data_IF_865940337932
#
_entry.id   IF_865940337932
#
_cell.length_a   1.000
_cell.length_b   1.000
_cell.length_c   1.000
_cell.angle_alpha   90.00
_cell.angle_beta   90.00
_cell.angle_gamma   90.00
#
_symmetry.space_group_name_H-M   'P 1'
#
loop_
_entity.id
_entity.type
_entity.pdbx_description
1 polymer ?
#
# COMPACT_ATOMS: atom_id res chain seq x y z
N UNK A 1 -3.28 -13.22 -8.61
CA UNK A 1 -4.04 -11.98 -9.24
C UNK A 1 -4.65 -12.78 -9.77
N UNK A 2 -5.99 -12.63 -10.11
CA UNK A 2 -7.02 -12.91 -11.61
C UNK A 2 -6.30 -12.03 -12.95
N UNK A 3 -6.38 -13.31 -13.37
CA UNK A 3 -5.84 -12.34 -15.34
C UNK A 3 -6.80 -11.56 -15.65
N UNK A 4 -7.91 -11.96 -15.95
CA UNK A 4 -8.88 -11.21 -16.42
C UNK A 4 -9.01 -10.12 -15.86
N UNK A 5 -9.69 -9.70 -14.11
CA UNK A 5 -9.51 -8.89 -13.57
C UNK A 5 -8.23 -7.64 -13.82
N UNK A 6 -6.67 -8.25 -13.88
CA UNK A 6 -5.65 -7.50 -13.86
C UNK A 6 -5.82 -6.73 -15.27
N UNK A 7 -6.00 -7.35 -16.01
CA UNK A 7 -6.11 -7.46 -17.97
C UNK A 7 -7.26 -6.23 -17.57
N UNK A 8 -8.74 -5.97 -16.86
CA UNK A 8 -9.50 -4.92 -17.11
C UNK A 8 -9.08 -4.22 -16.52
N UNK A 9 -8.47 -3.90 -15.58
CA UNK A 9 -7.91 -2.91 -14.95
C UNK A 9 -6.74 -1.77 -15.77
N UNK A 10 -5.96 -2.98 -15.87
CA UNK A 10 -5.19 -2.53 -16.87
C UNK A 10 -5.62 -1.53 -18.19
N UNK A 11 -7.16 -2.26 -18.73
CA UNK A 11 -7.61 -1.20 -20.20
C UNK A 11 -7.94 -0.18 -19.64
N UNK A 12 -8.93 -0.23 -18.57
CA UNK A 12 -9.13 0.90 -17.87
C UNK A 12 -8.24 2.24 -16.79
N UNK A 13 -7.26 1.58 -17.13
CA UNK A 13 -6.15 2.98 -15.74
C UNK A 13 -5.93 3.69 -16.61
N UNK A 14 -5.98 3.77 -17.92
CA UNK A 14 -5.88 5.43 -18.71
C UNK A 14 -6.85 6.34 -18.50
N UNK A 15 -8.00 5.43 -19.10
CA UNK A 15 -9.59 5.99 -18.78
C UNK A 15 -9.76 7.45 -17.45
N UNK A 16 -9.35 6.07 -16.71
CA UNK A 16 -9.59 6.37 -15.14
C UNK A 16 -8.81 7.76 -14.32
N UNK A 17 -7.18 8.23 -14.93
CA UNK A 17 -6.25 8.60 -14.75
C UNK A 17 -6.66 10.10 -15.56
N UNK A 18 -7.08 10.17 -16.47
CA UNK A 18 -7.70 11.21 -17.48
C UNK A 18 -9.00 11.86 -16.48
N UNK A 19 -9.80 10.94 -16.04
CA UNK A 19 -11.09 11.45 -14.93
C UNK A 19 -10.23 11.66 -13.99
N UNK A 20 -9.41 11.77 -13.08
CA UNK A 20 -8.59 11.95 -12.02
C UNK A 20 -8.59 13.44 -12.44
N UNK A 21 -7.69 13.52 -13.92
CA UNK A 21 -7.24 14.55 -13.80
C UNK A 21 -8.72 15.96 -14.19
N UNK A 22 -9.38 15.38 -14.72
CA UNK A 22 -10.48 16.07 -14.99
C UNK A 22 -10.90 16.58 -13.76
N UNK A 23 -11.04 16.05 -12.67
CA UNK A 23 -11.84 16.34 -11.40
C UNK A 23 -10.56 16.97 -11.08
N UNK A 24 -9.79 17.74 -11.39
CA UNK A 24 -8.67 18.68 -10.71
C UNK A 24 -7.06 17.52 -9.76
N UNK A 25 -7.56 16.60 -10.50
CA UNK A 25 -5.66 15.96 -9.92
C UNK A 25 -4.88 16.81 -11.21
N UNK A 26 -4.06 17.65 -10.42
CA UNK A 26 -2.46 18.18 -11.36
C UNK A 26 -1.61 17.29 -11.01
N UNK A 27 -1.60 16.02 -12.13
CA UNK A 27 -0.50 15.26 -12.47
C UNK A 27 0.62 16.36 -13.28
N UNK A 28 1.85 16.12 -13.38
CA UNK A 28 2.40 16.65 -13.89
C UNK A 28 2.23 16.54 -15.12
N UNK A 29 2.70 17.58 -15.93
CA UNK A 29 2.61 16.88 -17.65
C UNK A 29 4.43 17.89 -18.39
N UNK A 30 4.57 17.34 -19.49
CA UNK A 30 5.14 17.70 -19.94
C UNK A 30 4.87 18.92 -20.91
N UNK A 31 5.82 19.95 -21.45
CA UNK A 31 5.72 21.03 -22.65
C UNK A 31 4.34 21.19 -23.19
N UNK A 32 3.62 19.70 -23.74
CA UNK A 32 2.79 19.58 -25.04
C UNK A 32 1.63 19.13 -23.90
N UNK A 33 1.86 19.12 -22.48
CA UNK A 33 0.84 18.30 -21.89
C UNK A 33 0.60 16.95 -21.84
N UNK A 34 1.44 16.04 -22.26
CA UNK A 34 1.40 14.30 -21.93
C UNK A 34 1.63 14.36 -20.56
N UNK A 35 0.71 13.49 -19.56
CA UNK A 35 1.17 12.96 -18.61
C UNK A 35 2.84 12.57 -18.22
N UNK A 36 3.42 13.16 -17.27
CA UNK A 36 4.79 12.79 -16.99
C UNK A 36 4.67 11.27 -16.46
N UNK A 37 5.46 10.49 -17.01
CA UNK A 37 5.41 8.86 -16.42
C UNK A 37 7.12 8.64 -16.00
N UNK A 38 7.13 7.60 -15.27
CA UNK A 38 8.56 6.99 -14.94
C UNK A 38 8.70 5.64 -14.91
N UNK A 39 9.59 5.16 -14.62
CA UNK A 39 9.89 3.77 -14.30
C UNK A 39 9.93 3.10 -12.92
N UNK A 40 8.93 2.40 -12.21
CA UNK A 40 8.80 1.70 -10.93
C UNK A 40 8.61 0.45 -10.87
N UNK A 41 8.62 -0.30 -10.19
CA UNK A 41 8.47 -1.98 -9.19
C UNK A 41 8.51 -3.19 -10.83
N UNK A 42 9.50 -3.63 -11.75
CA UNK A 42 9.86 -3.95 -13.10
C UNK A 42 8.69 -3.55 -13.83
N UNK A 43 8.52 -2.26 -13.72
CA UNK A 43 7.79 -1.88 -15.21
C UNK A 43 9.05 -1.53 -16.53
N UNK A 44 9.13 -2.03 -17.03
CA UNK A 44 9.89 -1.18 -18.01
C UNK A 44 9.38 -0.12 -19.12
N UNK A 45 8.45 0.07 -19.25
CA UNK A 45 7.90 0.59 -20.32
C UNK A 45 7.60 2.28 -19.33
N UNK A 46 7.54 2.12 -18.11
CA UNK A 46 7.72 3.75 -17.35
C UNK A 46 6.29 4.36 -17.41
N UNK A 47 5.40 3.35 -17.00
CA UNK A 47 3.55 3.69 -16.43
C UNK A 47 2.89 4.46 -15.54
N UNK A 48 4.05 4.76 -14.31
CA UNK A 48 3.75 5.07 -13.20
C UNK A 48 3.76 6.77 -13.50
N UNK A 49 2.63 7.67 -12.50
CA UNK A 49 2.86 8.70 -12.82
C UNK A 49 2.51 9.78 -11.15
N UNK A 50 2.97 10.09 -10.83
CA UNK A 50 2.56 10.98 -9.36
C UNK A 50 3.00 12.54 -9.22
N UNK A 51 1.93 12.70 -8.16
CA UNK A 51 2.26 14.16 -7.81
C UNK A 51 3.03 14.34 -6.64
N UNK A 52 4.62 13.49 -6.93
CA UNK A 52 5.38 13.17 -5.74
C UNK A 52 4.84 12.58 -4.58
N UNK A 53 4.73 12.79 -3.07
CA UNK A 53 4.58 11.59 -1.96
C UNK A 53 3.27 12.42 -1.22
N UNK A 54 2.48 12.83 -2.02
CA UNK A 54 1.35 13.41 -1.65
C UNK A 54 -0.20 12.86 -2.91
N UNK A 55 0.37 11.93 -3.58
CA UNK A 55 -0.17 11.38 -4.70
C UNK A 55 -1.68 10.61 -4.56
N UNK A 56 -1.86 10.13 -3.31
CA UNK A 56 -3.13 9.38 -2.73
C UNK A 56 -4.30 10.55 -1.82
N UNK A 57 -3.32 10.85 -1.49
CA UNK A 57 -3.68 12.32 -0.18
C UNK A 57 -4.79 13.19 -1.32
N UNK A 58 -4.44 13.97 -2.79
CA UNK A 58 -4.63 14.26 -3.59
C UNK A 58 -5.87 13.55 -4.38
N UNK A 59 -5.75 12.34 -4.84
CA UNK A 59 -7.13 11.46 -5.54
C UNK A 59 -7.88 11.52 -4.37
N UNK A 60 -7.61 11.70 -3.39
CA UNK A 60 -8.13 11.20 -2.27
C UNK A 60 -9.40 12.35 -1.83
N UNK A 61 -8.51 13.87 -1.74
CA UNK A 61 -9.32 14.87 -2.15
C UNK A 61 -10.17 15.69 -2.68
N UNK A 62 -9.65 15.48 -4.33
CA UNK A 62 -10.41 15.27 -5.43
C UNK A 62 -11.86 15.08 -5.48
N UNK A 63 -11.68 13.42 -4.95
CA UNK A 63 -12.61 12.52 -5.05
C UNK A 63 -13.48 12.55 -4.16
N UNK A 64 -13.58 13.04 -3.04
CA UNK A 64 -14.45 13.36 -1.76
C UNK A 64 -14.83 14.90 -1.76
N UNK A 65 -14.59 16.15 -2.79
CA UNK A 65 -14.55 16.75 -3.17
C UNK A 65 -15.64 16.53 -4.45
N UNK A 66 -15.81 15.50 -5.39
CA UNK A 66 -16.99 15.47 -6.33
C UNK A 66 -18.01 14.68 -5.53
N UNK A 67 -17.89 13.87 -4.58
CA UNK A 67 -19.06 12.75 -3.74
C UNK A 67 -19.67 13.95 -3.24
N UNK A 68 -18.94 15.22 -2.72
CA UNK A 68 -19.90 16.16 -1.85
C UNK A 68 -20.37 16.86 -2.90
N UNK A 69 -20.00 17.15 -4.30
CA UNK A 69 -20.93 18.15 -5.11
C UNK A 69 -21.80 17.47 -5.93
N UNK A 70 -21.84 16.21 -5.71
CA UNK A 70 -22.58 14.83 -5.79
C UNK A 70 -23.85 14.71 -5.41
N UNK A 71 -23.78 15.68 -4.14
CA UNK A 71 -24.30 15.66 -2.79
C UNK A 71 -24.36 14.12 -2.65
N UNK A 72 -23.57 13.04 -2.56
CA UNK A 72 -23.45 11.91 -2.12
C UNK A 72 -23.60 12.21 -0.66
N UNK A 73 -24.82 11.21 0.00
CA UNK A 73 -25.20 10.97 1.53
C UNK A 73 -23.30 10.44 2.20
N UNK A 74 -22.67 11.28 2.97
CA UNK A 74 -21.74 10.59 4.05
C UNK A 74 -22.19 10.62 5.21
N UNK A 75 -22.07 8.92 5.81
CA UNK A 75 -22.22 9.03 6.99
C UNK A 75 -20.71 8.92 8.13
N UNK A 76 -20.43 9.78 8.22
CA UNK A 76 -18.96 10.00 9.09
C UNK A 76 -18.97 9.27 10.15
N UNK A 77 -17.51 8.74 10.77
CA UNK A 77 -17.52 8.75 11.98
C UNK A 77 -18.59 7.11 12.29
N UNK A 78 -18.91 6.79 11.18
CA UNK A 78 -20.21 5.39 11.01
C UNK A 78 -19.41 3.98 10.83
N UNK A 79 -19.79 2.86 11.96
CA UNK A 79 -18.61 1.90 11.90
C UNK A 79 -19.70 0.93 11.46
N UNK A 80 -19.29 -0.21 11.03
CA UNK A 80 -20.56 -1.12 9.82
C UNK A 80 -19.62 -2.09 10.83
N UNK A 81 -20.75 -2.49 11.38
CA UNK A 81 -20.34 -4.03 12.40
C UNK A 81 -20.77 -5.43 11.62
N UNK A 82 -22.29 -5.27 11.28
CA UNK A 82 -22.53 -6.81 10.86
C UNK A 82 -23.99 -6.26 9.93
N UNK A 83 -23.19 -7.40 8.31
CA UNK A 83 -23.92 -7.33 6.86
C UNK A 83 -25.47 -8.44 7.53
N UNK A 84 -26.64 -7.59 7.33
CA UNK A 84 -27.68 -8.39 7.43
C UNK A 84 -28.20 -8.87 5.76
N UNK A 85 -28.41 -10.40 5.72
CA UNK A 85 -28.99 -11.48 4.61
C UNK A 85 -29.72 -11.84 4.63
N UNK A 86 -30.81 -11.74 3.90
CA UNK A 86 -31.88 -12.83 4.03
C UNK A 86 -32.04 -13.80 3.03
N UNK A 87 -33.07 -15.33 2.80
CA UNK A 87 -32.97 -16.16 2.03
C UNK A 87 -31.17 -17.25 2.56
N UNK A 88 -31.15 -18.64 2.24
CA UNK A 88 -30.49 -19.05 1.93
C UNK A 88 -29.28 -19.58 0.60
N UNK A 89 -29.05 -20.43 1.08
CA UNK A 89 -28.09 -20.77 -0.40
C UNK A 89 -27.75 -19.99 -1.49
N UNK A 90 -28.49 -20.39 -2.40
CA UNK A 90 -28.50 -20.06 -4.08
C UNK A 90 -29.81 -18.54 -3.60
N UNK A 91 -30.08 -18.31 -3.08
CA UNK A 91 -31.49 -17.16 -2.55
C UNK A 91 -31.12 -16.11 -1.65
N UNK A 92 -30.05 -16.49 -1.27
CA UNK A 92 -29.10 -15.64 -0.21
C UNK A 92 -29.13 -14.09 -0.96
N UNK A 93 -29.47 -12.95 -0.15
CA UNK A 93 -28.89 -11.57 -0.56
C UNK A 93 -28.95 -10.87 0.42
N UNK A 94 -28.29 -9.89 0.09
CA UNK A 94 -28.28 -8.49 1.36
C UNK A 94 -29.04 -7.23 1.51
N UNK A 95 -29.88 -7.40 2.64
CA UNK A 95 -30.66 -6.37 2.94
C UNK A 95 -30.55 -4.88 3.54
N UNK A 96 -29.38 -5.30 4.13
CA UNK A 96 -28.87 -3.56 4.64
C UNK A 96 -27.14 -3.90 5.56
N UNK A 97 -27.07 -3.21 6.30
CA UNK A 97 -25.71 -3.21 7.52
C UNK A 97 -26.40 -2.38 8.78
N UNK A 98 -25.67 -3.01 9.77
CA UNK A 98 -26.22 -2.45 11.29
C UNK A 98 -24.68 -1.77 11.15
N UNK A 99 -24.80 -0.77 11.63
CA UNK A 99 -23.85 0.09 12.05
C UNK A 99 -23.45 1.05 13.24
N UNK A 100 -22.59 1.26 13.77
CA UNK A 100 -22.35 2.03 15.19
C UNK A 100 -22.18 3.34 14.54
N UNK A 101 -23.08 4.44 14.91
CA UNK A 101 -22.86 5.96 14.55
C UNK A 101 -22.37 6.73 15.90
N UNK A 102 -21.40 7.22 16.20
CA UNK A 102 -20.89 7.78 16.89
C UNK A 102 -21.54 9.30 17.25
N UNK A 103 -21.96 9.57 16.31
CA UNK A 103 -22.60 11.38 16.12
C UNK A 103 -24.31 11.23 17.03
N UNK A 104 -24.49 10.00 16.59
CA UNK A 104 -26.16 9.45 17.08
C UNK A 104 -26.16 9.77 18.39
N UNK A 105 -26.68 10.83 18.85
CA UNK A 105 -26.68 11.02 20.56
C UNK A 105 -28.31 10.39 21.16
N UNK A 106 -29.07 10.76 20.01
CA UNK A 106 -30.67 10.53 20.04
C UNK A 106 -31.07 9.05 20.50
N UNK A 107 -29.84 7.94 19.90
CA UNK A 107 -30.18 7.06 20.24
C UNK A 107 -28.57 6.33 21.28
N UNK A 108 -29.74 6.04 22.63
CA UNK A 108 -28.89 5.56 23.99
C UNK A 108 -27.44 4.37 23.06
N UNK A 109 -27.80 3.51 21.90
CA UNK A 109 -27.41 2.08 21.82
C UNK A 109 -25.80 2.51 20.86
N UNK A 110 -26.60 4.01 19.71
CA UNK A 110 -26.03 4.62 18.58
C UNK A 110 -25.95 3.53 17.30
N UNK A 111 -27.06 2.39 17.56
CA UNK A 111 -27.08 1.77 16.79
C UNK A 111 -27.50 1.77 15.32
N UNK A 112 -27.37 2.11 13.88
CA UNK A 112 -28.29 2.72 12.80
C UNK A 112 -29.05 1.41 11.92
N UNK A 113 -29.56 1.14 11.50
CA UNK A 113 -29.35 0.29 10.21
C UNK A 113 -29.52 0.60 8.73
N UNK A 114 -28.63 0.64 8.08
CA UNK A 114 -28.45 1.68 6.91
C UNK A 114 -29.26 -0.38 5.55
N UNK A 115 -30.40 0.26 5.31
CA UNK A 115 -30.97 -0.80 4.61
C UNK A 115 -30.36 -0.19 2.91
N UNK A 116 -29.88 -1.87 1.98
CA UNK A 116 -29.26 -1.65 0.75
C UNK A 116 -29.70 -2.95 0.10
N UNK A 117 -30.06 -3.04 -1.42
CA UNK A 117 -30.14 -3.82 -2.03
C UNK A 117 -28.87 -4.30 -2.71
N UNK A 118 -27.63 -3.47 -2.63
CA UNK A 118 -26.31 -3.92 -2.89
C UNK A 118 -25.12 -3.59 -2.14
N UNK A 119 -24.73 -3.73 -1.47
CA UNK A 119 -23.29 -3.72 -0.87
C UNK A 119 -22.16 -3.53 -1.08
N UNK A 120 -21.16 -2.54 -1.14
CA UNK A 120 -19.94 -2.88 -1.47
C UNK A 120 -19.32 -2.19 -0.55
N UNK A 121 -17.83 -3.42 -0.70
CA UNK A 121 -16.93 -3.07 0.79
C UNK A 121 -15.66 -2.54 0.31
N UNK A 122 -15.60 -1.22 0.65
CA UNK A 122 -14.53 -0.91 0.17
C UNK A 122 -13.53 -0.26 0.89
N UNK A 123 -13.17 -1.66 2.20
CA UNK A 123 -12.36 -0.85 3.78
C UNK A 123 -11.36 -1.17 4.14
N UNK A 124 -10.40 -1.27 2.93
CA UNK A 124 -8.93 -0.93 3.03
C UNK A 124 -8.45 -2.44 3.44
N UNK A 125 -7.32 -2.47 3.32
CA UNK A 125 -6.54 -3.89 4.27
C UNK A 125 -6.61 -3.47 5.34
N UNK A 126 -6.07 -5.15 6.14
CA UNK A 126 -6.11 -5.94 7.14
C UNK A 126 -4.78 -5.03 7.77
N UNK A 127 -4.25 -4.25 8.07
CA UNK A 127 -2.97 -3.47 8.48
C UNK A 127 -3.14 -3.92 9.77
N UNK A 128 -3.94 -4.12 11.09
CA UNK A 128 -3.87 -4.12 12.15
C UNK A 128 -3.41 -6.08 12.89
N UNK A 129 -3.32 -6.91 11.43
CA UNK A 129 -3.13 -8.31 11.54
C UNK A 129 -1.69 -8.35 12.12
N UNK A 130 -0.76 -7.91 11.70
CA UNK A 130 0.76 -7.48 11.70
C UNK A 130 0.87 -6.32 12.96
N UNK A 131 1.59 -6.38 14.03
CA UNK A 131 2.44 -5.99 15.36
C UNK A 131 3.23 -4.83 14.65
N UNK A 132 3.68 -4.91 13.37
CA UNK A 132 4.39 -3.67 13.04
C UNK A 132 3.96 -3.57 11.38
N UNK A 133 3.21 -2.62 10.95
CA UNK A 133 2.15 -1.93 10.35
C UNK A 133 3.27 -0.58 9.60
N UNK A 134 2.53 -0.32 8.29
CA UNK A 134 2.77 1.10 7.53
C UNK A 134 1.50 1.64 7.69
N UNK A 135 0.24 0.81 7.81
CA UNK A 135 -1.11 0.95 7.97
C UNK A 135 -1.37 2.54 8.95
N UNK A 136 -2.31 2.99 8.55
CA UNK A 136 -2.71 4.10 9.84
C UNK A 136 -3.61 2.79 10.96
N UNK A 137 -3.30 3.96 11.93
CA UNK A 137 -3.75 2.85 12.80
C UNK A 137 -5.15 2.68 12.93
N UNK A 138 -6.17 1.76 13.16
CA UNK A 138 -7.21 1.05 13.50
C UNK A 138 -7.34 0.60 11.94
N UNK A 139 -6.78 -0.05 11.15
CA UNK A 139 -7.18 -0.07 9.81
C UNK A 139 -7.18 -1.63 10.27
N UNK A 140 -8.19 -2.26 10.49
CA UNK A 140 -9.28 -3.70 10.86
C UNK A 140 -9.42 -4.12 9.40
N UNK A 141 -10.03 -3.80 8.45
CA UNK A 141 -10.73 -4.00 7.29
C UNK A 141 -12.36 -4.81 7.52
N UNK A 142 -12.97 -5.08 6.54
CA UNK A 142 -14.10 -5.34 6.73
C UNK A 142 -14.17 -6.84 6.62
N UNK A 143 -12.97 -7.61 7.02
CA UNK A 143 -13.02 -8.99 6.41
C UNK A 143 -13.64 -10.13 7.24
N UNK A 144 -13.73 -10.03 8.52
CA UNK A 144 -14.40 -10.45 9.70
C UNK A 144 -16.12 -10.73 9.28
N UNK A 145 -16.53 -8.86 9.57
CA UNK A 145 -17.66 -9.07 8.89
C UNK A 145 -18.16 -9.74 7.30
N UNK A 146 -17.26 -9.66 6.36
CA UNK A 146 -17.44 -10.08 5.21
C UNK A 146 -17.47 -11.76 4.75
N UNK A 147 -16.67 -12.37 6.10
CA UNK A 147 -16.51 -13.83 6.68
C UNK A 147 -18.50 -14.29 7.45
N UNK A 148 -18.46 -13.44 8.75
CA UNK A 148 -19.42 -13.55 9.36
C UNK A 148 -20.60 -13.78 8.10
N UNK A 149 -21.16 -13.07 7.04
CA UNK A 149 -21.90 -13.22 6.38
C UNK A 149 -21.89 -14.14 5.21
N UNK A 150 -20.72 -14.68 5.52
CA UNK A 150 -20.87 -16.37 4.43
C UNK A 150 -19.72 -15.90 3.66
N UNK A 151 -19.06 -14.90 2.91
CA UNK A 151 -18.72 -14.27 1.93
C UNK A 151 -17.31 -15.06 1.81
N UNK A 152 -17.01 -15.63 0.64
CA UNK A 152 -15.50 -16.19 0.37
C UNK A 152 -14.44 -15.26 0.49
N UNK A 153 -13.55 -15.42 1.27
CA UNK A 153 -12.04 -14.85 0.74
C UNK A 153 -11.23 -15.34 0.43
N UNK A 154 -10.08 -14.63 -0.72
CA UNK A 154 -9.20 -15.29 -1.54
C UNK A 154 -7.78 -14.53 -1.07
N UNK A 155 -6.94 -15.31 -1.40
CA UNK A 155 -5.22 -14.64 -1.20
C UNK A 155 -5.35 -14.15 0.17
N UNK A 156 -5.72 -14.63 1.10
CA UNK A 156 -5.33 -13.80 2.73
C UNK A 156 -3.82 -14.11 3.41
N UNK A 157 -3.22 -15.13 2.30
CA UNK A 157 -2.14 -16.28 2.56
C UNK A 157 -1.29 -14.97 1.67
N UNK A 158 -1.61 -14.17 1.09
CA UNK A 158 -0.34 -12.97 0.21
C UNK A 158 -0.13 -12.02 0.82
N UNK A 159 0.97 -11.84 1.38
CA UNK A 159 1.46 -10.39 2.07
C UNK A 159 2.50 -9.89 1.52
N UNK A 160 2.46 -8.63 1.18
CA UNK A 160 3.60 -7.80 0.31
C UNK A 160 4.19 -7.30 1.32
N UNK A 161 5.49 -7.81 1.55
CA UNK A 161 6.43 -7.03 2.51
C UNK A 161 7.16 -5.85 2.23
N UNK A 162 6.95 -4.82 2.40
CA UNK A 162 8.00 -3.51 2.30
C UNK A 162 9.18 -3.27 3.05
N UNK A 163 10.02 -2.58 3.01
CA UNK A 163 10.65 -1.75 3.57
C UNK A 163 10.41 -0.21 4.27
N UNK A 164 10.09 -0.26 5.53
CA UNK A 164 9.29 1.43 6.16
C UNK A 164 9.48 1.27 7.47
N UNK A 165 9.25 2.59 7.82
CA UNK A 165 9.43 2.81 9.52
C UNK A 165 8.33 2.54 10.37
N UNK A 166 8.63 2.31 11.62
CA UNK A 166 7.40 2.01 12.87
C UNK A 166 6.44 3.22 12.70
N UNK A 167 4.99 2.40 12.69
CA UNK A 167 3.66 3.46 12.92
C UNK A 167 3.84 4.49 13.84
N UNK A 168 4.42 4.47 14.89
CA UNK A 168 4.84 4.89 16.30
C UNK A 168 5.68 6.31 16.64
N UNK A 169 6.77 5.90 15.54
CA UNK A 169 7.72 7.03 15.54
C UNK A 169 7.25 7.97 14.20
N UNK A 170 7.25 7.71 12.72
CA UNK A 170 6.81 8.19 11.61
C UNK A 170 6.56 6.99 10.65
N UNK A 171 5.55 6.96 10.24
CA UNK A 171 4.44 5.93 9.38
C UNK A 171 4.72 6.28 7.96
N UNK A 172 6.47 5.72 7.57
CA UNK A 172 6.81 5.99 6.69
C UNK A 172 6.77 4.70 5.49
N UNK A 173 6.41 3.86 4.31
CA UNK A 173 6.52 3.36 3.59
C UNK A 173 7.40 3.80 2.22
N UNK A 174 8.67 2.93 2.68
CA UNK A 174 9.45 3.66 1.78
C UNK A 174 9.38 2.75 0.01
N UNK A 175 9.60 3.54 -0.72
CA UNK A 175 8.95 3.38 -1.87
C UNK A 175 10.57 3.32 -2.83
N UNK A 176 10.68 1.67 -3.64
CA UNK A 176 11.68 1.62 -4.27
C UNK A 176 12.24 2.50 -4.74
N UNK A 177 12.04 3.56 -5.49
CA UNK A 177 12.90 4.65 -6.15
C UNK A 177 13.81 5.30 -5.34
N UNK A 178 13.46 5.43 -4.06
CA UNK A 178 14.82 6.33 -3.07
C UNK A 178 15.66 5.38 -3.23
N UNK A 179 16.04 4.24 -3.34
CA UNK A 179 17.40 3.26 -3.88
C UNK A 179 17.88 4.13 -4.44
N UNK A 180 17.46 4.30 -5.64
CA UNK A 180 18.34 5.24 -6.78
C UNK A 180 18.65 6.23 -6.56
N UNK A 181 18.86 6.69 -5.22
CA UNK A 181 19.94 7.74 -4.82
C UNK A 181 20.80 7.05 -4.40
N UNK A 182 20.98 5.62 -4.27
CA UNK A 182 22.53 4.70 -3.92
C UNK A 182 22.12 4.86 -1.85
N UNK A 183 21.44 4.92 -1.12
CA UNK A 183 20.99 4.92 0.02
C UNK A 183 22.85 4.29 0.57
N UNK A 184 23.26 4.63 1.57
CA UNK A 184 24.16 4.63 2.22
C UNK A 184 23.42 3.39 3.68
N UNK A 185 23.47 2.12 3.50
CA UNK A 185 22.97 1.10 3.97
C UNK A 185 23.66 0.61 4.98
N UNK A 186 23.77 0.22 6.72
CA UNK A 186 24.54 0.21 7.23
C UNK A 186 23.80 -0.93 8.66
N UNK A 187 24.12 -1.33 9.52
CA UNK A 187 23.72 -1.82 10.57
C UNK A 187 25.10 -1.49 11.66
N UNK A 188 23.97 -0.79 13.21
CA UNK A 188 25.27 -0.43 13.97
C UNK A 188 24.97 -1.93 15.48
N UNK A 189 26.25 -1.85 16.03
CA UNK A 189 26.14 -2.48 17.04
C UNK A 189 25.77 -1.66 18.26
N UNK A 190 25.48 -2.43 19.54
CA UNK A 190 25.58 -2.35 20.60
C UNK A 190 26.50 -0.76 21.00
N UNK A 191 28.05 -1.10 20.88
CA UNK A 191 28.93 0.53 20.83
C UNK A 191 28.69 1.11 20.27
N UNK A 192 27.74 1.44 19.45
CA UNK A 192 27.11 2.22 18.71
C UNK A 192 28.04 2.60 17.48
N UNK A 193 29.15 1.41 17.06
CA UNK A 193 29.88 1.38 15.68
C UNK A 193 28.87 1.00 14.58
N UNK A 194 29.28 1.72 13.44
CA UNK A 194 28.88 1.42 12.11
C UNK A 194 29.17 0.43 11.32
N UNK A 195 28.69 -0.39 10.52
CA UNK A 195 29.09 -1.39 9.64
C UNK A 195 27.94 -1.32 8.92
N UNK A 196 28.78 -1.20 7.11
CA UNK A 196 28.31 -2.11 6.18
C UNK A 196 28.00 -3.46 6.16
N UNK A 197 26.84 -4.18 6.51
CA UNK A 197 26.58 -5.40 6.09
C UNK A 197 26.67 -5.79 4.65
N UNK A 198 26.17 -5.32 3.89
CA UNK A 198 26.24 -5.31 2.61
C UNK A 198 27.52 -5.57 1.94
N UNK A 199 28.52 -4.62 2.37
CA UNK A 199 29.80 -4.93 1.58
C UNK A 199 30.55 -6.72 2.02
N UNK A 200 29.98 -6.92 2.75
CA UNK A 200 30.39 -8.24 3.35
C UNK A 200 29.68 -9.41 2.16
N UNK A 201 28.63 -8.87 1.54
CA UNK A 201 27.96 -9.90 0.21
C UNK A 201 28.15 -9.93 -1.30
N UNK A 202 28.69 -8.27 -1.16
CA UNK A 202 29.16 -8.38 -2.84
C UNK A 202 30.94 -7.77 -2.76
N UNK A 203 31.47 -8.69 -3.75
CA UNK A 203 32.60 -8.51 -3.92
C UNK A 203 32.93 -7.42 -4.33
N UNK A 204 32.59 -6.34 -4.71
CA UNK A 204 33.15 -5.46 -5.26
C UNK A 204 32.01 -4.11 -4.63
N UNK A 205 32.37 -2.28 -4.04
CA UNK A 205 31.57 -1.49 -4.36
C UNK A 205 30.82 -1.28 -5.16
N UNK A 206 31.48 -1.78 -6.94
CA UNK A 206 30.89 -1.08 -8.22
C UNK A 206 29.35 -2.08 -7.85
N UNK A 207 29.36 -3.24 -7.90
CA UNK A 207 28.55 -4.28 -7.70
C UNK A 207 27.48 -4.07 -6.73
N UNK A 208 27.55 -3.92 -5.14
CA UNK A 208 26.62 -3.27 -4.33
C UNK A 208 26.25 -2.08 -4.83
N UNK A 209 26.43 -1.11 -5.33
CA UNK A 209 25.88 -0.06 -5.75
C UNK A 209 24.96 0.25 -6.70
N UNK A 210 25.20 -0.82 -7.39
CA UNK A 210 24.77 -1.08 -9.11
C UNK A 210 23.35 -1.73 -8.77
N UNK A 211 23.64 -3.03 -7.34
CA UNK A 211 22.25 -3.45 -6.92
C UNK A 211 21.45 -2.70 -5.92
N UNK A 212 21.65 -1.74 -5.08
CA UNK A 212 21.26 -0.84 -5.02
C UNK A 212 20.66 -0.08 -5.32
N UNK A 213 20.98 0.90 -6.60
CA UNK A 213 20.47 1.52 -7.91
C UNK A 213 19.24 0.71 -8.64
N UNK A 214 19.52 -0.40 -8.90
CA UNK A 214 18.92 -1.09 -9.46
C UNK A 214 17.45 -1.68 -8.54
N UNK A 215 17.55 -1.79 -7.04
CA UNK A 215 16.38 -2.25 -6.51
C UNK A 215 15.41 -1.16 -6.59
N UNK A 216 15.60 0.59 -7.01
CA UNK A 216 14.59 1.20 -7.44
C UNK A 216 13.81 0.56 -8.71
N UNK A 217 13.87 0.14 -9.14
CA UNK A 217 12.75 -0.50 -10.37
C UNK A 217 12.45 -1.73 -10.46
N UNK A 218 13.38 -2.75 -8.95
CA UNK A 218 13.21 -4.15 -9.14
C UNK A 218 12.69 -3.98 -7.50
N UNK A 219 11.32 -3.69 -7.50
CA UNK A 219 10.11 -3.55 -5.97
C UNK A 219 8.98 -4.35 -6.53
N UNK A 220 8.17 -4.97 -5.28
CA UNK A 220 8.40 -5.94 -4.29
C UNK A 220 9.77 -6.65 -4.96
N UNK A 221 10.14 -7.60 -3.65
CA UNK A 221 11.18 -8.71 -3.95
C UNK A 221 10.29 -10.02 -4.74
N UNK A 222 11.09 -10.82 -5.66
CA UNK A 222 10.15 -11.71 -6.50
C UNK A 222 11.21 -13.06 -5.63
N UNK A 223 10.75 -14.15 -5.41
CA UNK A 223 11.71 -15.11 -4.76
C UNK A 223 12.57 -15.73 -5.88
N UNK A 224 11.93 -15.80 -7.23
CA UNK A 224 12.45 -16.21 -8.45
C UNK A 224 13.72 -15.42 -9.27
N UNK A 225 14.14 -14.05 -8.58
CA UNK A 225 14.80 -13.21 -9.00
C UNK A 225 16.09 -13.23 -7.85
N UNK A 226 16.23 -14.30 -6.85
CA UNK A 226 17.02 -14.78 -5.86
C UNK A 226 18.55 -15.26 -6.31
N UNK A 227 19.03 -14.97 -7.77
CA UNK A 227 20.53 -15.95 -8.39
C UNK A 227 21.64 -14.98 -7.54
N UNK A 228 22.81 -15.39 -7.67
CA UNK A 228 23.96 -14.66 -7.19
C UNK A 228 24.43 -13.80 -7.32
N UNK A 229 24.19 -12.97 -6.67
CA UNK A 229 24.26 -11.13 -6.21
C UNK A 229 23.50 -10.11 -7.34
N UNK A 230 21.91 -11.10 -7.47
CA UNK A 230 20.67 -10.57 -7.83
C UNK A 230 20.66 -8.95 -7.25
N UNK A 231 19.96 -8.25 -7.16
CA UNK A 231 19.35 -7.22 -6.68
C UNK A 231 18.58 -8.04 -5.56
N UNK A 232 17.36 -8.13 -5.78
CA UNK A 232 16.81 -9.49 -4.74
C UNK A 232 17.64 -10.26 -3.55
N UNK A 233 19.19 -10.51 -3.38
CA UNK A 233 19.31 -10.83 -2.67
C UNK A 233 19.91 -10.37 -1.68
N UNK A 234 20.72 -9.10 -1.61
CA UNK A 234 20.46 -8.07 -0.46
C UNK A 234 19.42 -8.15 0.68
N UNK A 235 18.13 -8.06 -0.49
CA UNK A 235 17.22 -8.21 0.86
C UNK A 235 16.57 -9.53 1.70
N UNK A 236 17.27 -10.43 1.70
CA UNK A 236 17.47 -11.76 2.32
C UNK A 236 19.10 -11.67 3.38
N UNK A 237 19.47 -11.19 2.82
CA UNK A 237 20.72 -10.58 4.53
C UNK A 237 20.13 -9.48 5.04
N UNK A 238 19.32 -8.55 4.09
CA UNK A 238 18.28 -7.37 5.01
C UNK A 238 17.60 -8.40 6.07
N UNK A 239 16.74 -9.14 5.51
CA UNK A 239 16.02 -10.08 6.64
C UNK A 239 16.23 -10.57 8.06
N UNK A 240 17.72 -11.30 7.44
CA UNK A 240 18.67 -11.76 8.50
C UNK A 240 19.24 -10.78 9.06
N UNK A 241 19.35 -9.87 9.15
CA UNK A 241 20.01 -8.57 9.86
C UNK A 241 18.37 -8.14 10.41
N UNK A 242 17.52 -7.86 10.07
CA UNK A 242 15.78 -7.69 10.91
C UNK A 242 15.97 -8.02 12.09
N UNK A 243 16.30 -9.42 12.18
CA UNK A 243 15.59 -10.50 13.39
C UNK A 243 16.91 -9.91 14.18
N UNK A 244 18.10 -9.44 13.83
CA UNK A 244 18.88 -8.61 15.03
C UNK A 244 19.16 -7.29 15.59
N UNK A 245 17.68 -7.05 15.27
CA UNK A 245 17.01 -5.17 15.93
C UNK A 245 18.46 -4.39 15.44
N UNK A 246 19.04 -4.09 14.39
CA UNK A 246 19.61 -2.98 14.36
C UNK A 246 20.68 -2.64 12.97
N UNK A 247 19.20 -1.75 11.89
CA UNK A 247 19.60 -1.16 10.57
C UNK A 247 19.20 -0.06 10.34
N UNK A 248 19.80 0.54 9.74
CA UNK A 248 19.88 2.43 9.49
C UNK A 248 20.42 2.54 8.28
N UNK A 249 19.19 3.31 7.16
CA UNK A 249 19.17 3.92 5.63
C UNK A 249 19.89 5.56 6.09
N UNK A 250 20.80 5.94 5.37
CA UNK A 250 21.19 7.37 5.72
C UNK A 250 21.38 7.93 3.94
N UNK A 251 20.23 8.62 3.24
CA UNK A 251 20.00 9.66 2.58
C UNK A 251 20.86 10.70 2.41
N UNK A 252 21.95 11.26 1.76
CA UNK A 252 23.03 12.93 2.10
C UNK A 252 22.30 13.25 0.94
N UNK A 253 21.41 14.69 0.82
CA UNK A 253 21.57 15.75 0.03
C UNK A 253 22.92 16.69 -0.07
N UNK A 254 23.26 16.71 -1.05
CA UNK A 254 24.41 17.85 -1.58
C UNK A 254 24.30 19.54 -1.56
N UNK A 255 23.88 19.59 -0.22
CA UNK A 255 24.57 21.25 -0.45
C UNK A 255 25.45 21.28 -0.16
N UNK A 256 25.49 22.77 -0.83
CA UNK A 256 27.52 23.24 -1.60
C UNK A 256 27.48 24.00 -0.14
N UNK A 257 26.97 24.42 0.93
CA UNK A 257 27.08 25.22 1.84
C UNK A 257 27.13 24.62 3.37
N UNK A 258 28.16 24.02 4.34
CA UNK A 258 29.16 23.63 5.13
C UNK A 258 28.25 23.46 6.27
N UNK A 259 26.84 23.34 6.10
CA UNK A 259 25.91 22.29 7.22
C UNK A 259 25.38 21.42 6.92
N UNK A 260 25.99 20.31 6.77
CA UNK A 260 24.84 18.77 6.52
C UNK A 260 23.75 18.54 7.60
N UNK A 261 22.64 18.87 6.73
CA UNK A 261 21.40 18.66 7.66
C UNK A 261 21.59 16.98 7.69
N UNK A 262 21.62 16.22 8.41
CA UNK A 262 21.70 14.06 9.13
C UNK A 262 20.37 14.66 8.98
N UNK A 263 19.17 13.81 8.31
CA UNK A 263 18.32 13.26 8.56
C UNK A 263 18.76 11.78 9.34
N UNK A 264 18.74 11.18 10.45
CA UNK A 264 18.83 10.32 11.09
C UNK A 264 17.57 9.58 10.78
N UNK A 265 17.74 8.44 10.30
CA UNK A 265 16.31 7.55 10.65
C UNK A 265 17.01 6.64 11.32
N UNK A 266 16.48 6.97 12.79
CA UNK A 266 16.80 5.59 13.49
C UNK A 266 16.38 4.46 14.11
N UNK A 267 16.63 3.61 13.86
CA UNK A 267 15.69 2.38 13.47
C UNK A 267 15.71 1.01 14.25
N UNK A 268 15.58 1.19 15.25
CA UNK A 268 15.42 -0.08 16.39
C UNK A 268 14.31 -0.90 15.55
N UNK A 269 13.63 -0.73 14.65
CA UNK A 269 12.65 -1.34 14.41
C UNK A 269 12.29 -1.05 12.58
N UNK A 270 13.28 -1.18 11.55
CA UNK A 270 12.72 -1.63 10.41
C UNK A 270 12.06 -3.04 10.09
N UNK A 271 10.38 -3.10 9.97
CA UNK A 271 9.68 -4.23 9.62
C UNK A 271 9.73 -4.60 7.98
N UNK A 272 10.14 -5.51 7.94
CA UNK A 272 8.97 -6.03 6.33
C UNK A 272 7.27 -5.83 6.64
N UNK A 273 6.96 -5.15 5.48
CA UNK A 273 5.53 -4.76 6.07
C UNK A 273 4.49 -5.37 4.62
N UNK A 274 3.36 -5.68 5.26
CA UNK A 274 2.47 -5.88 4.50
C UNK A 274 1.77 -4.64 3.82
N UNK A 275 1.98 -4.62 2.58
CA UNK A 275 0.66 -3.83 1.83
C UNK A 275 0.18 -4.30 0.99
N UNK A 276 -1.22 -4.80 0.89
CA UNK A 276 -2.12 -5.44 0.41
C UNK A 276 -2.64 -5.09 -0.71
N UNK A 277 -2.29 -6.13 -1.73
CA UNK A 277 -2.98 -6.43 -2.86
C UNK A 277 -4.14 -6.44 -2.89
N UNK A 278 -5.09 -5.49 -3.32
CA UNK A 278 -6.70 -5.35 -2.98
C UNK A 278 -6.95 -6.44 -3.03
N UNK A 279 -7.72 -6.83 -1.76
CA UNK A 279 -8.05 -7.94 -0.75
C UNK A 279 -9.77 -8.29 -1.76
N UNK A 280 -9.97 -8.49 -2.41
CA UNK A 280 -10.85 -8.89 -3.27
C UNK A 280 -11.54 -10.06 -2.85
N UNK A 281 -12.56 -9.32 -2.52
CA UNK A 281 -14.02 -10.08 -2.24
C UNK A 281 -14.68 -10.72 -3.37
N UNK A 282 -14.32 -11.66 -4.06
CA UNK A 282 -14.98 -12.38 -4.95
C UNK A 282 -16.46 -12.94 -4.58
N UNK A 283 -17.69 -12.25 -4.84
CA UNK A 283 -18.82 -13.27 -4.66
C UNK A 283 -18.39 -14.52 -5.78
N UNK A 284 -19.16 -15.76 -4.95
CA UNK A 284 -19.34 -16.97 -5.80
C UNK A 284 -20.59 -16.96 -5.90
N UNK A 285 -21.11 -16.25 -7.01
CA UNK A 285 -22.30 -16.77 -7.77
C UNK A 285 -21.95 -16.70 -9.16
N UNK A 286 -22.03 -18.45 -9.49
CA UNK A 286 -21.77 -18.22 -10.69
C UNK A 286 -23.69 -18.69 -11.23
N UNK A 287 -23.30 -17.69 -12.30
CA UNK A 287 -24.59 -17.69 -13.60
C UNK A 287 -23.96 -16.81 -14.88
N UNK A 288 -23.54 -17.48 -15.73
CA UNK A 288 -24.12 -17.03 -17.41
C UNK A 288 -24.90 -15.86 -17.65
N UNK A 289 -23.58 -15.02 -18.19
CA UNK A 289 -24.09 -13.80 -18.97
C UNK A 289 -23.73 -14.34 -20.50
N UNK A 290 -25.08 -15.62 -20.93
CA UNK A 290 -25.07 -15.37 -22.36
C UNK A 290 -26.83 -15.43 -22.65
N UNK A 291 -26.41 -13.69 -23.38
CA UNK A 291 -27.87 -13.57 -24.19
C UNK A 291 -27.12 -13.21 -25.34
#
# INVERSE_FOLDING_TARGET
MDHDTAYVEAVGSVNTCEVLKYLGLDLPEDLFGATLRYQTDHDEFGRATSCGPRTSRLMVKVLAQEAMRLNIPLCDHTTAIRILTSGEGENRRVEGVIAIDKACRDNPWRMVVIRCQHLVLATGGPGELYRDSVYPVNCFSALGMALEAGITLVNLTESQFGIGTPRNQFPWNLSGTYMQAIPRIYSQDHSGRQYNFLATYYPTTRMLASAIFRKGYQWPFHAERMLEYAPACWMSQFMKRLKKGAMFSRFSTGTRTRQRTEHYLTCGSWMMMSSTICNKITPCWHNRWRD
#
